data_IF_051502465227
#
_entry.id   IF_051502465227
#
_cell.length_a   1.000
_cell.length_b   1.000
_cell.length_c   1.000
_cell.angle_alpha   90.00
_cell.angle_beta   90.00
_cell.angle_gamma   90.00
#
_symmetry.space_group_name_H-M   'P 1'
#
loop_
_entity.id
_entity.type
_entity.pdbx_description
1 polymer ?
#
# COMPACT_ATOMS: atom_id res chain seq x y z
N UNK A 1 -15.94 -12.37 5.80
CA UNK A 1 -13.96 -11.85 5.97
C UNK A 1 -14.54 -10.96 7.62
N UNK A 2 -13.34 -11.21 8.44
CA UNK A 2 -13.45 -10.06 9.41
C UNK A 2 -12.95 -8.95 9.25
N UNK A 3 -13.50 -7.43 9.44
CA UNK A 3 -13.14 -6.35 9.39
C UNK A 3 -11.78 -6.37 9.96
N UNK A 4 -10.80 -5.09 9.31
CA UNK A 4 -9.75 -4.93 9.88
C UNK A 4 -9.70 -3.85 11.17
N UNK A 5 -8.69 -4.62 12.12
CA UNK A 5 -8.67 -3.96 13.17
C UNK A 5 -8.78 -2.11 13.05
N UNK A 6 -8.95 -1.66 14.13
CA UNK A 6 -9.86 -0.18 14.43
C UNK A 6 -8.11 0.76 14.09
N UNK A 7 -7.06 -0.16 14.56
CA UNK A 7 -6.08 1.17 14.29
C UNK A 7 -5.60 1.10 12.60
N UNK A 8 -5.87 -0.29 12.12
CA UNK A 8 -5.28 -0.10 11.16
C UNK A 8 -6.29 0.76 10.07
N UNK A 9 -7.84 0.99 10.47
CA UNK A 9 -8.31 2.24 9.61
C UNK A 9 -8.58 3.90 10.21
N UNK A 10 -7.09 4.01 11.21
CA UNK A 10 -7.08 5.44 11.11
C UNK A 10 -6.29 5.97 10.06
N UNK A 11 -6.93 6.89 8.98
CA UNK A 11 -5.52 7.41 8.21
C UNK A 11 -4.04 8.20 9.37
N UNK A 12 -4.56 8.94 10.19
CA UNK A 12 -4.02 9.58 10.94
C UNK A 12 -2.40 9.10 11.66
N UNK A 13 -2.46 7.32 11.44
CA UNK A 13 -1.65 7.08 11.69
C UNK A 13 -0.29 6.18 10.83
N UNK A 14 -0.80 6.67 9.82
CA UNK A 14 0.35 6.38 8.48
C UNK A 14 1.08 7.09 8.15
N UNK A 15 2.32 6.78 8.03
CA UNK A 15 3.67 7.47 7.53
C UNK A 15 3.40 8.33 6.06
N UNK A 16 2.96 7.54 5.48
CA UNK A 16 2.46 8.24 3.95
C UNK A 16 1.95 8.80 3.56
N UNK A 17 1.53 8.93 2.53
CA UNK A 17 -0.31 9.62 2.15
C UNK A 17 -0.09 10.10 0.65
N UNK A 18 -0.94 9.67 -0.28
CA UNK A 18 -0.71 10.19 -1.52
C UNK A 18 -1.93 10.35 -2.27
N UNK A 19 -2.35 11.17 -2.77
CA UNK A 19 -3.85 11.48 -3.49
C UNK A 19 -4.18 11.32 -4.64
N UNK A 20 -5.02 10.69 -5.39
CA UNK A 20 -5.68 10.68 -6.41
C UNK A 20 -6.70 10.58 -6.65
N UNK A 21 -6.70 11.69 -8.48
CA UNK A 21 -7.73 12.05 -8.52
C UNK A 21 -8.48 10.87 -9.49
N UNK A 22 -9.70 10.95 -9.21
CA UNK A 22 -10.60 10.11 -9.91
C UNK A 22 -11.09 9.94 -10.98
N UNK A 23 -11.10 9.12 -12.04
CA UNK A 23 -11.35 9.30 -13.29
C UNK A 23 -12.74 8.92 -13.28
N UNK A 24 -13.62 9.37 -14.68
CA UNK A 24 -14.52 8.60 -15.27
C UNK A 24 -15.00 7.39 -15.20
N UNK A 25 -13.59 6.54 -15.99
CA UNK A 25 -12.87 5.86 -16.49
C UNK A 25 -12.97 4.41 -15.05
N UNK A 26 -13.01 5.36 -13.81
CA UNK A 26 -13.31 4.43 -12.98
C UNK A 26 -14.10 3.52 -12.00
N UNK A 27 -15.03 4.16 -12.52
CA UNK A 27 -16.73 4.27 -12.31
C UNK A 27 -17.32 2.86 -12.88
N UNK A 28 -17.97 1.83 -12.48
CA UNK A 28 -18.52 0.86 -12.51
C UNK A 28 -20.14 1.18 -12.66
N UNK A 29 -20.78 0.51 -14.03
CA UNK A 29 -22.39 0.57 -14.19
C UNK A 29 -23.18 0.82 -12.89
N UNK A 30 -22.38 0.50 -11.57
CA UNK A 30 -23.40 0.79 -10.51
C UNK A 30 -23.25 2.62 -9.61
N UNK A 31 -22.26 3.40 -10.65
CA UNK A 31 -21.44 4.14 -9.97
C UNK A 31 -21.13 4.53 -9.42
N UNK A 32 -20.09 3.66 -8.59
CA UNK A 32 -19.35 3.47 -7.95
C UNK A 32 -17.72 3.33 -7.97
N UNK A 33 -16.78 3.87 -7.23
CA UNK A 33 -15.53 3.26 -7.49
C UNK A 33 -15.13 1.62 -7.87
N UNK A 34 -14.75 1.29 -9.20
CA UNK A 34 -14.58 -0.24 -9.49
C UNK A 34 -13.45 -0.79 -9.14
N UNK A 35 -13.94 -2.02 -8.06
CA UNK A 35 -12.83 -2.49 -7.54
C UNK A 35 -11.72 -2.88 -8.12
N UNK A 36 -11.54 -2.75 -9.79
CA UNK A 36 -9.85 -2.83 -10.52
C UNK A 36 -9.76 -1.83 -10.38
N UNK A 37 -10.01 -0.88 -11.11
CA UNK A 37 -9.81 0.94 -10.09
C UNK A 37 -8.94 0.96 -9.08
N UNK A 38 -9.86 0.47 -7.80
CA UNK A 38 -9.21 0.45 -6.74
C UNK A 38 -7.84 -0.13 -6.35
N UNK A 39 -7.66 -1.05 -6.61
CA UNK A 39 -6.59 -1.89 -7.11
C UNK A 39 -5.48 -1.29 -7.58
N UNK A 40 -5.68 -0.60 -8.95
CA UNK A 40 -4.45 -0.11 -9.95
C UNK A 40 -4.16 1.17 -8.61
N UNK A 41 -5.25 1.93 -7.45
CA UNK A 41 -4.89 2.88 -7.23
C UNK A 41 -3.98 2.77 -5.82
N UNK A 42 -4.06 1.56 -5.43
CA UNK A 42 -3.17 1.16 -4.41
C UNK A 42 -1.73 0.49 -4.79
N UNK A 43 -2.00 0.31 -5.83
CA UNK A 43 -0.54 -0.05 -6.85
C UNK A 43 0.53 0.87 -7.07
N UNK A 44 -0.70 1.76 -7.57
CA UNK A 44 0.53 3.25 -7.71
C UNK A 44 0.94 3.47 -6.48
N UNK A 45 -0.10 4.08 -5.40
CA UNK A 45 0.56 4.63 -4.16
C UNK A 45 1.90 3.76 -3.47
N UNK A 46 1.52 2.13 -3.66
CA UNK A 46 2.54 1.26 -3.27
C UNK A 46 3.86 1.63 -3.61
N UNK A 47 3.72 2.12 -5.20
CA UNK A 47 5.13 2.47 -5.79
C UNK A 47 5.59 3.69 -5.37
N UNK A 48 4.69 4.56 -5.33
CA UNK A 48 5.51 6.14 -4.81
C UNK A 48 6.05 5.68 -3.20
N UNK A 49 4.97 4.84 -2.43
CA UNK A 49 5.57 4.61 -0.97
C UNK A 49 7.17 3.75 -1.31
N UNK A 50 7.32 3.22 -1.91
CA UNK A 50 8.40 2.52 -2.09
C UNK A 50 9.66 3.46 -2.79
N UNK A 51 9.45 4.29 -3.66
CA UNK A 51 10.13 5.39 -3.91
C UNK A 51 10.71 6.07 -3.02
N UNK A 52 9.47 6.46 -2.25
CA UNK A 52 9.53 7.72 -0.87
C UNK A 52 10.68 7.37 0.12
N UNK A 53 10.57 5.77 0.21
CA UNK A 53 11.33 4.73 1.67
C UNK A 53 13.03 4.79 0.58
N UNK A 54 13.04 5.30 -1.24
CA UNK A 54 14.33 5.25 -1.62
C UNK A 54 14.84 3.64 -1.94
N UNK A 55 13.52 3.00 -2.16
CA UNK A 55 13.64 1.51 -2.65
C UNK A 55 15.37 1.30 -3.85
N UNK A 56 14.88 2.03 -4.82
CA UNK A 56 15.74 2.21 -5.89
C UNK A 56 16.99 2.85 -5.77
N UNK A 57 17.12 3.32 -4.83
CA UNK A 57 18.68 3.68 -4.56
C UNK A 57 18.98 2.50 -3.55
N UNK A 58 18.43 1.79 -2.63
CA UNK A 58 19.09 1.26 -1.45
C UNK A 58 19.03 -0.26 -2.26
N UNK A 59 17.73 -0.47 -2.55
CA UNK A 59 17.99 -1.81 -2.97
C UNK A 59 18.95 -2.88 -4.37
N UNK A 60 19.74 -1.62 -5.25
CA UNK A 60 20.60 -1.86 -6.02
C UNK A 60 20.72 -2.49 -6.99
N UNK A 61 20.93 -3.46 -7.21
CA UNK A 61 20.82 -5.36 -8.36
C UNK A 61 19.91 -5.82 -7.70
N UNK A 62 19.31 -5.97 -6.32
CA UNK A 62 18.27 -5.96 -5.75
C UNK A 62 16.99 -5.97 -6.12
N UNK A 63 15.55 -6.91 -6.30
CA UNK A 63 14.26 -6.06 -6.38
C UNK A 63 13.71 -6.66 -5.55
N UNK A 64 12.81 -6.30 -5.26
CA UNK A 64 11.63 -6.07 -4.65
C UNK A 64 10.44 -6.88 -5.43
N UNK A 65 9.91 -8.04 -5.37
CA UNK A 65 8.86 -8.44 -5.98
C UNK A 65 7.20 -8.72 -4.91
N UNK A 66 6.14 -8.78 -5.72
CA UNK A 66 5.08 -8.39 -4.77
C UNK A 66 4.79 -9.96 -4.80
N UNK A 67 4.53 -11.00 -4.25
CA UNK A 67 4.23 -11.82 -3.55
C UNK A 67 2.64 -12.34 -3.21
N UNK A 68 2.20 -11.26 -2.39
CA UNK A 68 0.50 -11.32 -2.61
C UNK A 68 -0.07 -10.23 -2.14
N UNK A 69 -1.16 -10.03 -2.83
CA UNK A 69 -1.95 -8.98 -2.29
C UNK A 69 -3.39 -9.47 -1.78
N UNK A 70 -3.49 -8.83 -0.83
CA UNK A 70 -5.06 -8.79 -0.25
C UNK A 70 -5.70 -7.81 -0.05
N UNK A 71 -7.17 -7.65 -0.51
CA UNK A 71 -7.93 -6.43 -0.71
C UNK A 71 -9.18 -6.98 0.16
N UNK A 72 -9.36 -5.86 1.09
CA UNK A 72 -10.83 -6.06 1.38
C UNK A 72 -11.59 -4.58 0.87
N UNK A 73 -12.82 -4.09 0.62
CA UNK A 73 -14.12 -3.42 0.08
C UNK A 73 -14.19 -3.16 1.15
N UNK A 74 -14.46 -1.98 2.30
CA UNK A 74 -15.06 -1.43 3.02
C UNK A 74 -16.32 -0.72 3.29
N UNK A 75 -16.51 0.32 2.17
CA UNK A 75 -17.33 1.15 1.49
C UNK A 75 -17.00 1.67 0.01
N UNK A 76 -18.07 2.15 -0.22
CA UNK A 76 -18.27 3.01 -1.63
C UNK A 76 -17.95 4.06 -1.82
N UNK A 77 -16.34 3.94 -2.81
CA UNK A 77 -16.04 5.54 -3.05
C UNK A 77 -17.01 6.30 -4.19
N UNK A 78 -16.51 6.81 -4.84
CA UNK A 78 -17.22 8.18 -5.33
C UNK A 78 -16.88 8.76 -6.77
N UNK A 79 -17.06 8.75 -7.91
CA UNK A 79 -16.38 10.03 -8.61
C UNK A 79 -17.31 11.27 -8.33
N UNK A 80 -16.77 12.38 -8.72
CA UNK A 80 -15.74 13.16 -9.18
C UNK A 80 -14.53 12.90 -8.02
N UNK A 81 -15.01 12.86 -6.43
CA UNK A 81 -14.04 13.08 -5.34
C UNK A 81 -12.67 12.67 -5.39
N UNK A 82 -11.72 13.57 -4.76
CA UNK A 82 -10.50 12.57 -4.92
C UNK A 82 -10.24 11.55 -3.40
N UNK A 83 -9.12 10.35 -3.65
CA UNK A 83 -8.97 9.63 -3.00
C UNK A 83 -7.77 9.79 -2.13
N UNK A 84 -7.12 8.94 -1.26
CA UNK A 84 -6.29 9.18 -0.13
C UNK A 84 -5.75 7.68 -0.12
N UNK A 85 -4.91 7.67 -0.73
CA UNK A 85 -3.67 6.20 -0.21
C UNK A 85 -3.30 6.32 0.78
N UNK A 86 -3.08 6.03 1.95
CA UNK A 86 -2.25 5.64 2.58
C UNK A 86 -1.50 4.64 3.29
N UNK A 87 -0.08 4.67 3.18
CA UNK A 87 0.92 3.47 3.53
C UNK A 87 1.79 3.27 4.57
N UNK A 88 1.87 2.71 4.69
CA UNK A 88 2.53 2.01 5.91
C UNK A 88 3.32 0.83 5.46
N UNK A 89 4.37 0.48 6.16
CA UNK A 89 5.36 -0.57 6.58
C UNK A 89 4.63 -1.28 7.93
N UNK A 90 3.92 -2.64 7.69
CA UNK A 90 3.44 -3.44 8.84
C UNK A 90 4.21 -4.56 9.71
N UNK A 91 4.89 -4.69 9.10
CA UNK A 91 6.05 -6.32 9.32
C UNK A 91 7.34 -6.16 8.84
N UNK A 92 8.24 -6.73 9.23
CA UNK A 92 9.88 -6.83 8.35
C UNK A 92 10.31 -8.22 9.12
N UNK A 93 10.55 -9.34 7.72
CA UNK A 93 11.01 -10.67 8.34
C UNK A 93 12.26 -10.49 8.06
N UNK A 94 13.19 -11.71 7.51
CA UNK A 94 14.21 -11.89 6.65
C UNK A 94 14.64 -11.84 5.69
N UNK A 95 13.53 -12.29 4.79
CA UNK A 95 13.72 -11.40 3.45
C UNK A 95 12.27 -11.16 2.33
N UNK A 96 11.76 -10.90 3.42
CA UNK A 96 10.24 -10.31 3.13
C UNK A 96 9.69 -9.55 4.12
N UNK A 97 8.64 -8.53 3.93
CA UNK A 97 8.20 -7.26 4.19
C UNK A 97 6.58 -6.88 4.41
N UNK A 98 5.67 -6.70 5.07
CA UNK A 98 4.55 -6.45 3.96
C UNK A 98 4.11 -4.99 4.45
N UNK A 99 3.37 -4.43 3.33
CA UNK A 99 2.94 -3.27 3.45
C UNK A 99 1.62 -3.38 3.41
N UNK A 100 1.08 -2.62 4.49
CA UNK A 100 -0.24 -1.98 4.28
C UNK A 100 -0.86 -0.61 4.10
N UNK A 101 -2.28 -1.00 3.43
CA UNK A 101 -2.27 0.73 2.89
C UNK A 101 -3.96 0.92 2.94
N UNK A 102 -4.49 1.88 3.61
CA UNK A 102 -5.72 2.85 3.83
C UNK A 102 -6.09 3.42 2.58
N UNK A 103 -7.22 3.76 1.85
CA UNK A 103 -7.42 4.01 0.60
C UNK A 103 -9.09 4.84 1.42
N UNK A 104 -8.61 5.72 1.68
CA UNK A 104 -9.77 6.81 2.38
C UNK A 104 -10.63 7.33 1.39
N UNK A 105 -11.83 8.16 1.59
CA UNK A 105 -12.51 9.34 0.12
C UNK A 105 -13.07 10.00 1.58
N UNK A 106 -12.34 11.32 1.89
CA UNK A 106 -13.11 11.83 2.88
C UNK A 106 -13.17 11.76 4.36
N UNK A 107 -11.76 11.33 4.40
CA UNK A 107 -11.44 10.43 5.35
C UNK A 107 -11.92 9.12 5.51
N UNK A 108 -12.96 8.87 5.33
CA UNK A 108 -13.83 7.60 5.69
C UNK A 108 -13.37 6.38 4.44
N UNK A 109 -12.64 5.11 5.10
CA UNK A 109 -12.06 4.00 4.55
C UNK A 109 -13.47 3.37 3.73
N UNK A 110 -12.81 3.14 2.45
CA UNK A 110 -12.96 2.52 1.18
C UNK A 110 -12.50 1.04 0.83
N UNK A 111 -11.25 1.09 1.08
CA UNK A 111 -10.38 -0.29 1.14
C UNK A 111 -9.22 -0.65 1.79
N UNK A 112 -9.01 -1.38 2.04
CA UNK A 112 -7.62 -1.81 2.71
C UNK A 112 -6.99 -3.12 2.06
N UNK A 113 -5.75 -2.69 2.00
CA UNK A 113 -4.95 -4.28 1.49
C UNK A 113 -3.25 -4.76 2.52
N UNK A 114 -3.38 -5.27 2.13
CA UNK A 114 -2.31 -6.15 2.75
C UNK A 114 -1.00 -6.71 1.58
N UNK A 115 -0.13 -6.55 1.83
CA UNK A 115 0.79 -6.98 0.46
C UNK A 115 2.00 -7.25 1.03
N UNK A 116 2.70 -8.69 0.57
CA UNK A 116 4.21 -9.23 1.36
C UNK A 116 4.81 -9.05 0.17
N UNK A 117 5.98 -8.27 -0.11
CA UNK A 117 7.12 -8.01 -0.49
C UNK A 117 8.21 -8.88 -0.18
N UNK A 118 9.05 -9.16 -1.25
CA UNK A 118 9.79 -10.02 -0.85
C UNK A 118 10.98 -9.62 -1.56
N UNK A 119 12.31 -9.52 -0.99
CA UNK A 119 13.86 -9.26 -1.81
C UNK A 119 14.51 -9.99 -2.59
N UNK A 120 14.32 -9.98 -3.96
CA UNK A 120 14.49 -10.82 -4.86
C UNK A 120 16.16 -10.62 -5.32
N UNK A 121 17.12 -11.42 -5.48
CA UNK A 121 18.63 -11.34 -6.19
C UNK A 121 18.79 -12.47 -7.04
N UNK A 122 19.24 -12.50 -8.20
CA UNK A 122 19.41 -13.86 -9.34
C UNK A 122 18.25 -14.76 -9.26
N UNK A 123 16.63 -13.92 -9.39
CA UNK A 123 15.74 -14.77 -9.21
C UNK A 123 15.11 -15.51 -8.03
N UNK A 124 15.88 -15.36 -6.91
CA UNK A 124 15.87 -16.27 -5.13
C UNK A 124 15.24 -15.13 -4.45
N UNK A 125 14.81 -15.35 -3.42
CA UNK A 125 14.42 -14.94 -2.00
C UNK A 125 15.91 -14.59 -1.66
N UNK A 126 16.15 -13.10 -1.12
CA UNK A 126 17.62 -13.08 -0.56
C UNK A 126 16.97 -12.11 0.63
N UNK A 127 18.42 -11.84 1.94
CA UNK A 127 18.09 -11.18 2.94
C UNK A 127 17.73 -9.94 2.63
N UNK A 128 17.34 -8.99 3.55
CA UNK A 128 16.50 -7.68 3.43
C UNK A 128 17.93 -6.86 3.38
N UNK A 129 18.60 -5.88 2.91
CA UNK A 129 19.68 -5.49 3.00
C UNK A 129 19.97 -4.72 4.36
N UNK A 130 20.96 -4.94 5.03
CA UNK A 130 20.97 -4.42 6.25
C UNK A 130 21.01 -2.85 6.37
N UNK A 131 21.55 -1.88 5.89
CA UNK A 131 20.75 -0.58 5.16
C UNK A 131 19.59 -0.40 5.33
N UNK A 132 18.90 -0.80 4.50
CA UNK A 132 17.28 -0.82 3.70
C UNK A 132 16.72 -1.45 5.21
N UNK A 133 16.81 -2.15 5.79
CA UNK A 133 16.03 -2.78 7.05
C UNK A 133 15.23 -1.57 8.08
N UNK A 134 16.30 -0.51 8.46
CA UNK A 134 16.23 0.25 9.21
C UNK A 134 14.96 1.34 8.77
N UNK A 135 15.59 1.80 6.94
CA UNK A 135 14.33 2.41 6.50
C UNK A 135 12.80 2.06 6.54
N UNK A 136 12.63 0.26 6.38
CA UNK A 136 11.30 -0.34 6.49
C UNK A 136 11.20 0.04 7.59
N UNK A 137 11.65 0.07 9.32
CA UNK A 137 11.29 0.03 10.34
C UNK A 137 10.62 1.70 10.19
N UNK A 138 11.57 2.70 10.08
CA UNK A 138 10.83 4.02 9.93
C UNK A 138 9.86 4.15 9.66
N UNK A 139 9.38 3.65 8.51
CA UNK A 139 8.07 4.00 7.61
C UNK A 139 6.74 2.62 8.57
N UNK A 140 6.81 2.62 9.46
CA UNK A 140 5.69 1.72 10.59
C UNK A 140 4.83 2.73 10.56
N UNK A 141 3.78 1.98 10.65
CA UNK A 141 1.81 2.92 11.36
C UNK A 141 2.85 3.28 12.75
N UNK A 142 2.22 4.08 12.27
CA UNK A 142 2.63 5.11 14.13
C UNK A 142 1.37 4.96 15.52
N UNK A 143 1.66 4.78 16.87
CA UNK A 143 1.35 4.26 17.86
C UNK A 143 0.05 5.34 17.65
#
# INVERSE_FOLDING_TARGET
>A
MARPDAALLDPARYPFAHQITTRFADVDPNQHLNNVALAAMMEDARVRFNLAMGSAVKIGERRAMVASVAMEYLSQGHFPDPVTVHCAVERVGNSSWTVIQLLAQHGRPVAFARSALVAIADDRPTPIAGDYRPVLEQWSLRA
#
